data_IF_945632793193
#
_entry.id   IF_945632793193
#
_cell.length_a   1.000
_cell.length_b   1.000
_cell.length_c   1.000
_cell.angle_alpha   90.00
_cell.angle_beta   90.00
_cell.angle_gamma   90.00
#
_symmetry.space_group_name_H-M   'P 1'
#
loop_
_entity.id
_entity.type
_entity.pdbx_description
1 polymer ?
#
# COMPACT_ATOMS: atom_id res chain seq x y z
N UNK A 1 17.00 -16.56 -49.72
CA UNK A 1 16.01 -16.29 -48.72
C UNK A 1 16.59 -16.24 -47.38
N UNK A 2 16.17 -14.40 -47.04
CA UNK A 2 16.87 -13.72 -45.77
C UNK A 2 16.37 -13.78 -44.44
N UNK A 3 16.85 -14.03 -43.46
CA UNK A 3 15.73 -15.07 -42.67
C UNK A 3 16.65 -14.70 -41.17
N UNK A 4 17.57 -13.90 -40.86
CA UNK A 4 17.79 -13.81 -39.32
C UNK A 4 16.87 -14.12 -38.29
N UNK A 5 16.88 -15.05 -37.38
CA UNK A 5 16.63 -15.16 -35.87
C UNK A 5 17.45 -15.16 -35.12
N UNK A 6 18.22 -14.50 -34.13
CA UNK A 6 18.76 -14.18 -33.01
C UNK A 6 17.64 -14.30 -32.42
N UNK A 7 17.84 -15.81 -31.54
CA UNK A 7 16.49 -16.45 -30.74
C UNK A 7 17.54 -15.80 -29.28
N UNK A 8 16.65 -14.41 -28.78
CA UNK A 8 17.04 -13.97 -27.25
C UNK A 8 17.20 -14.56 -26.23
N UNK A 9 18.50 -14.60 -26.17
CA UNK A 9 19.11 -14.99 -24.71
C UNK A 9 18.60 -14.06 -23.66
N UNK A 10 17.44 -14.50 -23.19
CA UNK A 10 16.53 -13.44 -22.46
C UNK A 10 17.41 -13.67 -20.89
N UNK A 11 18.01 -12.42 -21.14
CA UNK A 11 18.84 -12.26 -19.73
C UNK A 11 17.88 -12.57 -18.24
N UNK A 12 18.04 -13.57 -17.63
CA UNK A 12 17.66 -13.34 -16.22
C UNK A 12 17.78 -11.99 -15.45
N UNK A 13 16.91 -10.81 -15.67
CA UNK A 13 17.82 -9.93 -14.80
C UNK A 13 17.89 -9.92 -13.44
N UNK A 14 18.93 -10.43 -12.65
CA UNK A 14 19.26 -10.46 -11.04
C UNK A 14 18.08 -9.62 -10.54
N UNK A 15 17.31 -10.17 -9.85
CA UNK A 15 16.14 -9.93 -8.91
C UNK A 15 16.85 -8.65 -7.89
N UNK A 16 17.55 -7.67 -8.25
CA UNK A 16 17.99 -6.84 -6.94
C UNK A 16 17.17 -7.04 -5.45
N UNK A 17 18.19 -7.84 -4.59
CA UNK A 17 17.82 -8.17 -3.23
C UNK A 17 17.74 -6.86 -3.01
N UNK A 18 16.84 -6.19 -2.59
CA UNK A 18 16.57 -4.92 -1.32
C UNK A 18 16.64 -5.30 -0.51
N UNK A 19 17.72 -4.63 0.24
CA UNK A 19 17.93 -4.59 1.89
C UNK A 19 16.64 -4.34 2.50
N UNK A 20 16.29 -5.69 3.43
CA UNK A 20 15.13 -5.83 3.81
C UNK A 20 14.96 -4.88 4.72
N UNK A 21 13.66 -3.76 5.17
CA UNK A 21 13.55 -2.73 5.78
C UNK A 21 13.76 -3.51 7.41
N UNK A 22 14.60 -2.72 7.89
CA UNK A 22 14.37 -3.14 9.48
C UNK A 22 12.55 -3.46 10.71
N UNK A 23 12.58 -4.52 10.47
CA UNK A 23 11.03 -4.51 11.09
C UNK A 23 10.97 -5.28 12.66
N UNK A 24 10.33 -5.59 13.50
CA UNK A 24 9.60 -5.96 14.27
C UNK A 24 9.17 -7.79 14.00
N UNK A 25 9.19 -8.38 15.19
CA UNK A 25 8.90 -9.42 14.99
C UNK A 25 7.70 -9.71 14.26
N UNK A 26 7.01 -8.89 14.57
CA UNK A 26 5.22 -8.58 13.86
C UNK A 26 5.11 -8.04 12.51
N UNK A 27 5.93 -7.99 11.98
CA UNK A 27 5.98 -7.29 11.00
C UNK A 27 5.86 -5.77 10.61
N UNK A 28 5.86 -4.92 12.04
CA UNK A 28 5.61 -3.33 11.87
C UNK A 28 7.19 -2.88 11.65
N UNK A 29 6.86 -2.17 10.34
CA UNK A 29 8.12 -1.46 9.71
C UNK A 29 9.26 -0.17 11.30
N UNK A 30 10.20 -0.45 11.68
CA UNK A 30 11.42 0.22 12.56
C UNK A 30 11.24 1.66 11.89
N UNK A 31 11.73 1.70 10.71
CA UNK A 31 11.69 2.78 9.81
C UNK A 31 11.39 3.18 9.01
N UNK A 32 10.60 4.48 8.44
CA UNK A 32 10.16 4.67 7.32
C UNK A 32 10.60 6.28 6.80
N UNK A 33 10.86 6.22 5.23
CA UNK A 33 11.75 7.09 4.51
C UNK A 33 12.97 7.67 5.08
N UNK A 34 13.78 6.87 6.00
CA UNK A 34 14.79 7.49 6.38
C UNK A 34 14.64 7.70 8.08
N UNK A 35 13.48 7.81 8.41
CA UNK A 35 12.97 8.27 10.00
C UNK A 35 12.45 7.04 10.86
N UNK A 36 13.12 7.10 11.56
CA UNK A 36 13.28 5.90 12.75
C UNK A 36 11.85 6.19 13.64
N UNK A 37 10.97 5.08 13.98
CA UNK A 37 9.41 5.17 14.55
C UNK A 37 9.74 5.12 16.34
N UNK A 38 8.81 6.12 16.92
CA UNK A 38 9.12 5.84 18.08
C UNK A 38 7.81 4.69 18.63
N UNK A 39 8.25 4.34 19.94
CA UNK A 39 6.59 3.61 20.61
C UNK A 39 5.55 3.23 20.09
N UNK A 40 4.79 4.72 20.17
CA UNK A 40 3.56 4.62 20.16
C UNK A 40 2.94 4.93 18.19
N UNK A 41 3.84 5.42 17.79
CA UNK A 41 4.07 4.92 16.17
C UNK A 41 3.77 3.99 15.76
N UNK A 42 4.56 2.72 16.44
CA UNK A 42 5.04 1.53 16.07
C UNK A 42 3.34 0.61 16.60
N UNK A 43 2.84 1.13 17.98
CA UNK A 43 1.58 0.54 18.31
C UNK A 43 0.56 1.14 17.94
N UNK A 44 0.15 2.41 17.18
CA UNK A 44 -0.73 2.66 16.37
C UNK A 44 -0.62 2.20 14.69
N UNK A 45 0.50 1.56 14.49
CA UNK A 45 0.21 0.96 12.93
C UNK A 45 0.06 -0.66 13.35
N UNK A 46 0.31 -1.15 14.30
CA UNK A 46 -0.18 -2.37 15.27
C UNK A 46 -1.69 -2.39 15.00
N UNK A 47 -2.53 -1.10 16.09
CA UNK A 47 -3.47 -1.46 15.99
C UNK A 47 -4.45 -1.40 14.88
N UNK A 48 -3.70 -0.26 13.87
CA UNK A 48 -4.41 -0.34 12.36
C UNK A 48 -4.37 -1.48 11.80
N UNK A 49 -3.19 -2.67 11.47
CA UNK A 49 -3.15 -3.46 11.11
C UNK A 49 -4.44 -4.69 11.54
N UNK A 50 -4.57 -4.36 12.88
CA UNK A 50 -5.09 -5.82 13.59
C UNK A 50 -6.97 -4.95 12.93
N UNK A 51 -7.05 -3.71 13.47
CA UNK A 51 -8.75 -3.19 12.60
C UNK A 51 -8.68 -3.57 10.97
N UNK A 52 -7.56 -3.98 10.39
CA UNK A 52 -7.79 -4.14 9.22
C UNK A 52 -8.17 -5.68 8.63
N UNK A 53 -7.78 -6.26 9.90
CA UNK A 53 -7.64 -8.04 9.99
C UNK A 53 -9.25 -8.21 10.23
N UNK A 54 -9.71 -7.48 11.12
CA UNK A 54 -11.07 -7.61 11.80
C UNK A 54 -11.84 -7.35 10.33
N UNK A 55 -11.61 -6.24 10.06
CA UNK A 55 -12.92 -5.93 9.06
C UNK A 55 -12.68 -6.48 7.73
N UNK A 56 -11.27 -7.39 7.13
CA UNK A 56 -11.37 -8.13 5.93
C UNK A 56 -12.18 -9.71 6.87
N UNK A 57 -11.83 -10.18 7.93
CA UNK A 57 -12.20 -11.49 8.57
C UNK A 57 -13.95 -10.91 8.41
N UNK A 58 -14.63 -9.98 8.36
CA UNK A 58 -16.14 -9.76 8.98
C UNK A 58 -16.83 -9.53 7.16
N UNK A 59 -16.12 -9.43 6.35
CA UNK A 59 -16.23 -8.81 5.04
C UNK A 59 -16.84 -10.29 3.89
N UNK A 60 -18.01 -10.74 4.57
CA UNK A 60 -18.80 -11.12 3.66
C UNK A 60 -20.08 -10.59 2.83
N UNK A 61 -19.00 -9.47 1.98
CA UNK A 61 -19.43 -8.71 1.37
C UNK A 61 -19.38 -8.83 -0.32
N UNK A 62 -20.21 -8.95 -0.74
CA UNK A 62 -20.22 -9.08 -2.76
C UNK A 62 -18.82 -8.07 -3.17
N UNK A 63 -18.06 -8.65 -3.94
CA UNK A 63 -16.78 -8.07 -4.68
C UNK A 63 -17.69 -7.11 -5.42
N UNK A 64 -16.88 -5.69 -4.82
CA UNK A 64 -17.48 -4.21 -5.78
C UNK A 64 -16.53 -4.63 -7.50
N UNK A 65 -17.48 -5.06 -8.36
CA UNK A 65 -16.99 -4.83 -9.58
C UNK A 65 -16.69 -3.15 -9.99
N UNK A 66 -15.21 -2.88 -9.96
CA UNK A 66 -14.79 -1.34 -10.25
C UNK A 66 -15.64 -0.81 -9.19
N UNK A 67 -15.93 -1.21 -7.92
CA UNK A 67 -15.66 -0.41 -6.54
C UNK A 67 -14.54 -0.43 -6.06
N UNK A 68 -14.53 0.34 -5.39
CA UNK A 68 -13.24 1.18 -3.88
C UNK A 68 -13.08 0.03 -2.77
N UNK A 69 -12.08 -0.40 -2.68
CA UNK A 69 -11.58 -1.78 -1.90
C UNK A 69 -11.88 -1.58 -0.25
N UNK A 70 -12.74 -0.01 -0.28
CA UNK A 70 -12.66 0.44 1.37
C UNK A 70 -13.99 0.87 1.71
N UNK A 71 -14.87 0.88 2.56
CA UNK A 71 -15.82 1.85 2.89
C UNK A 71 -16.00 3.38 2.26
N UNK A 72 -16.56 3.42 1.45
CA UNK A 72 -16.24 5.51 1.47
C UNK A 72 -16.92 5.86 2.21
N UNK A 73 -15.77 7.31 3.47
CA UNK A 73 -16.06 7.45 3.90
C UNK A 73 -17.34 8.94 3.42
N UNK A 74 -17.30 8.77 1.85
CA UNK A 74 -17.98 9.63 1.17
C UNK A 74 -19.18 9.53 1.77
N UNK A 75 -19.75 9.78 2.36
CA UNK A 75 -21.57 10.09 2.15
C UNK A 75 -21.95 11.29 2.88
N UNK A 76 -21.07 12.12 3.71
CA UNK A 76 -21.04 13.15 4.45
C UNK A 76 -19.85 14.39 4.33
N UNK A 77 -19.42 14.86 2.84
CA UNK A 77 -18.69 16.45 3.35
C UNK A 77 -17.33 15.86 3.30
N UNK A 78 -16.81 16.23 2.27
CA UNK A 78 -15.51 16.49 1.96
C UNK A 78 -16.16 17.83 1.50
N UNK A 79 -15.21 18.80 1.78
CA UNK A 79 -15.16 20.28 1.71
C UNK A 79 -14.17 20.70 0.06
N UNK A 80 -14.33 19.26 -0.26
CA UNK A 80 -13.34 19.78 -1.64
C UNK A 80 -13.79 18.84 -3.06
N UNK A 81 -14.13 20.27 -3.75
CA UNK A 81 -14.18 19.82 -5.47
C UNK A 81 -13.30 18.95 -6.01
N UNK A 82 -13.01 17.06 -6.19
CA UNK A 82 -12.14 16.67 -6.64
C UNK A 82 -10.49 17.06 -5.98
N UNK A 83 -10.71 16.87 -4.69
CA UNK A 83 -9.48 16.33 -3.53
C UNK A 83 -8.46 18.27 -3.78
N UNK A 84 -8.66 19.07 -3.53
CA UNK A 84 -8.86 20.46 -3.63
C UNK A 84 -8.80 21.14 -2.33
N UNK A 85 -8.44 22.05 -1.05
CA UNK A 85 -8.84 22.95 -0.54
C UNK A 85 -8.42 24.30 -0.80
N UNK A 86 -9.32 25.42 -1.38
CA UNK A 86 -9.33 26.56 -2.38
C UNK A 86 -8.64 27.56 -0.82
N UNK A 87 -7.97 28.24 -0.67
CA UNK A 87 -8.23 29.40 0.56
C UNK A 87 -7.86 30.74 -0.28
N UNK A 88 -8.71 32.04 -0.50
CA UNK A 88 -8.21 33.39 -0.77
C UNK A 88 -6.97 34.16 -0.04
N UNK A 89 -5.79 33.73 -0.35
CA UNK A 89 -4.96 35.01 0.34
C UNK A 89 -4.48 35.94 -0.59
#
# INVERSE_FOLDING_TARGET
MTGENDDKRVSASEARAETPVPTTDDGIPLMVNGVALNETQIAALREARDRRAAIDARADVPREVNGADRAEATRYGDWEKAGRAIDFS
#
